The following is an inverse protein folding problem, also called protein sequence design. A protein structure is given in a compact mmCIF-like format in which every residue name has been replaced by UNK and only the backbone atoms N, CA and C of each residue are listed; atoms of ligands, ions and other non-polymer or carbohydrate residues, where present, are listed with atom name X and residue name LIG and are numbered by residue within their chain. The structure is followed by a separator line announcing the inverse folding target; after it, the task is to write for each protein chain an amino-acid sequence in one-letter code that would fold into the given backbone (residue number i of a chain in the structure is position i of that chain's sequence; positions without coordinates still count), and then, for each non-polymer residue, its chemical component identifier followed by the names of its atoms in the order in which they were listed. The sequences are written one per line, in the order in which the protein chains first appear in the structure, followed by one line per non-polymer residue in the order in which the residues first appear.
data_IF_908982516948
#
_entry.id   IF_908982516948
#
_cell.length_a   1.000
_cell.length_b   1.000
_cell.length_c   1.000
_cell.angle_alpha   90.00
_cell.angle_beta   90.00
_cell.angle_gamma   90.00
#
_symmetry.space_group_name_H-M   'P 1'
#
loop_
_entity.id
_entity.type
_entity.pdbx_description
1 polymer ?
#
# COMPACT_ATOMS: atom_id res chain seq x y z
N UNK A 1 -15.11 8.26 -0.72
CA UNK A 1 -14.94 7.51 0.01
C UNK A 1 -13.38 6.88 0.78
N UNK A 2 -13.30 6.14 1.89
CA UNK A 2 -12.07 5.62 2.68
C UNK A 2 -11.86 4.75 2.62
N UNK A 3 -10.86 3.84 2.83
CA UNK A 3 -10.59 2.98 3.19
C UNK A 3 -9.39 3.11 4.18
N UNK A 4 -8.73 1.95 4.67
CA UNK A 4 -7.63 1.84 6.11
C UNK A 4 -6.91 0.35 5.97
N UNK A 5 -5.70 0.28 6.04
CA UNK A 5 -5.49 -1.18 5.97
C UNK A 5 -4.06 -1.39 6.90
N UNK A 6 -3.64 -2.34 7.79
CA UNK A 6 -2.76 -2.04 8.56
C UNK A 6 -2.46 -3.44 8.44
N UNK A 7 -1.16 -3.92 7.66
CA UNK A 7 -0.80 -5.28 7.05
C UNK A 7 0.89 -5.79 8.14
N UNK A 8 0.79 -6.80 8.67
CA UNK A 8 1.84 -7.41 9.24
C UNK A 8 3.18 -7.32 8.64
N UNK A 9 4.17 -6.61 8.21
CA UNK A 9 5.07 -7.04 7.31
C UNK A 9 6.43 -6.96 8.15
N UNK A 10 6.43 -7.22 9.57
CA UNK A 10 7.66 -7.49 10.01
C UNK A 10 9.13 -6.49 9.83
N UNK A 11 10.18 -6.92 10.05
CA UNK A 11 11.58 -6.17 10.09
C UNK A 11 11.62 -5.32 8.55
N UNK A 12 10.82 -5.61 7.67
CA UNK A 12 10.83 -5.18 6.58
C UNK A 12 9.87 -4.21 6.12
N UNK A 13 8.92 -3.67 6.84
CA UNK A 13 8.05 -2.49 6.71
C UNK A 13 8.43 -1.53 6.44
N UNK A 14 9.73 -0.87 6.77
CA UNK A 14 10.59 -0.07 6.26
C UNK A 14 10.52 0.12 4.60
N UNK A 15 10.99 -0.98 3.88
CA UNK A 15 11.56 -1.06 2.82
C UNK A 15 10.49 -1.26 2.26
N UNK A 16 9.23 -2.30 2.46
CA UNK A 16 8.23 -2.02 1.67
C UNK A 16 7.50 -0.87 1.45
N UNK A 17 7.22 -0.18 2.75
CA UNK A 17 6.61 1.44 2.88
C UNK A 17 7.53 2.25 1.42
N UNK A 18 9.02 2.13 1.12
CA UNK A 18 9.08 2.52 0.58
C UNK A 18 8.76 2.15 -0.72
N UNK A 19 9.38 1.43 -1.18
CA UNK A 19 8.58 1.19 -2.68
C UNK A 19 7.10 1.50 -3.00
N UNK A 20 6.00 1.24 -2.51
CA UNK A 20 4.52 1.20 -2.43
C UNK A 20 4.50 2.75 -2.20
N UNK A 21 5.35 3.46 -1.30
CA UNK A 21 5.67 5.34 -1.70
C UNK A 21 4.94 5.83 -2.81
N UNK A 22 6.82 5.00 -3.50
CA UNK A 22 7.18 5.20 -5.00
C UNK A 22 5.78 4.77 -5.82
N UNK A 23 5.05 4.13 -6.09
CA UNK A 23 3.94 3.71 -6.98
C UNK A 23 2.89 4.57 -6.66
N UNK A 24 2.83 5.09 -5.23
CA UNK A 24 1.70 5.77 -4.85
C UNK A 24 1.87 7.75 -5.51
N UNK A 25 3.15 7.74 -5.83
CA UNK A 25 3.47 8.82 -6.27
C UNK A 25 3.17 8.89 -7.98
N UNK A 26 3.17 7.75 -8.72
CA UNK A 26 3.36 7.65 -10.19
C UNK A 26 1.58 7.91 -10.46
N UNK A 27 0.78 8.13 -9.19
CA UNK A 27 -0.33 8.76 -9.45
C UNK A 27 -1.63 7.75 -9.96
N UNK A 28 -2.95 7.67 -8.97
CA UNK A 28 -3.51 6.84 -9.22
C UNK A 28 -5.04 7.77 -9.53
N UNK A 29 -5.77 8.14 -10.73
CA UNK A 29 -6.41 9.37 -11.13
C UNK A 29 -7.45 9.08 -10.21
N UNK A 30 -7.66 10.15 -9.87
CA UNK A 30 -9.13 10.34 -8.46
C UNK A 30 -9.20 9.23 -7.21
N UNK A 31 -7.50 8.68 -6.78
CA UNK A 31 -6.91 8.37 -5.67
C UNK A 31 -6.26 8.74 -5.16
N UNK A 32 -6.66 9.57 -3.60
CA UNK A 32 -5.01 9.77 -2.98
C UNK A 32 -4.76 8.45 -2.16
N UNK A 33 -3.25 8.25 -1.84
CA UNK A 33 -3.05 6.90 -1.45
C UNK A 33 -2.05 7.28 -0.26
N UNK A 34 -1.95 7.08 1.24
CA UNK A 34 -0.71 7.33 2.30
C UNK A 34 -0.58 6.10 2.47
N UNK A 35 0.99 5.58 2.45
CA UNK A 35 1.69 4.98 2.55
C UNK A 35 3.14 4.94 3.76
N UNK A 36 2.32 4.38 5.02
CA UNK A 36 3.61 4.61 5.71
C UNK A 36 3.91 3.57 7.02
N UNK A 37 5.25 3.60 7.18
CA UNK A 37 5.35 2.25 8.33
C UNK A 37 4.94 2.45 9.51
N UNK A 38 4.50 1.58 10.47
CA UNK A 38 4.39 2.05 11.81
C UNK A 38 4.65 0.63 12.70
N UNK A 39 6.02 0.84 13.09
CA UNK A 39 6.92 -0.57 13.41
C UNK A 39 6.64 -1.64 12.77
N UNK A 40 6.52 -2.35 12.96
CA UNK A 40 6.49 -3.88 12.41
C UNK A 40 5.24 -4.24 11.40
N UNK A 41 4.64 -2.73 11.62
CA UNK A 41 3.05 -2.70 10.24
C UNK A 41 3.52 -1.76 9.32
N UNK A 42 2.47 -2.28 7.66
CA UNK A 42 2.70 -1.78 7.25
C UNK A 42 1.21 -0.60 7.07
N UNK A 43 0.85 1.07 6.95
CA UNK A 43 -0.39 1.17 7.11
C UNK A 43 -0.43 1.87 5.72
N UNK A 44 -1.62 1.45 5.28
CA UNK A 44 -2.30 2.25 3.89
C UNK A 44 -3.56 2.93 3.62
N UNK A 45 -3.83 4.74 3.35
CA UNK A 45 -4.42 5.27 3.88
C UNK A 45 -5.16 5.46 2.43
N UNK A 46 -6.31 5.36 1.81
CA UNK A 46 -7.24 5.82 0.59
C UNK A 46 -8.12 6.50 0.98
N UNK A 47 -8.08 7.41 -0.41
CA UNK A 47 -9.36 8.26 -0.16
C UNK A 47 -9.55 8.30 -1.73
N UNK A 48 -10.93 8.40 -2.46
CA UNK A 48 -11.38 8.05 -3.38
C UNK A 48 -12.57 8.75 -4.00
N UNK A 49 -12.94 9.75 -4.66
CA UNK A 49 -14.38 9.75 -5.30
C UNK A 49 -15.35 8.43 -4.99
N UNK A 50 -14.89 7.60 -5.98
CA UNK A 50 -15.75 6.52 -6.34
C UNK A 50 -15.35 5.07 -5.61
N UNK A 51 -16.33 4.12 -5.26
CA UNK A 51 -16.23 2.78 -4.62
C UNK A 51 -15.08 1.75 -5.74
N UNK A 52 -15.63 2.00 -6.96
CA UNK A 52 -15.06 1.37 -8.09
C UNK A 52 -13.47 1.25 -7.84
N UNK A 53 -12.91 2.90 -8.05
CA UNK A 53 -11.70 3.19 -7.70
C UNK A 53 -11.11 2.51 -6.27
N UNK A 54 -11.97 2.86 -5.58
CA UNK A 54 -11.25 2.59 -3.82
C UNK A 54 -10.89 1.09 -4.18
N UNK A 55 -11.97 0.20 -4.47
CA UNK A 55 -11.98 -1.39 -4.55
C UNK A 55 -10.37 -1.03 -5.29
N UNK A 56 -10.12 -0.49 -6.70
CA UNK A 56 -9.18 -1.03 -7.69
C UNK A 56 -7.76 -0.64 -6.94
N UNK A 57 -7.68 0.40 -6.56
CA UNK A 57 -6.67 1.30 -6.01
C UNK A 57 -6.37 0.55 -4.88
N UNK A 58 -7.06 -0.16 -4.14
CA UNK A 58 -6.99 -1.37 -2.59
C UNK A 58 -6.80 -1.84 -2.80
N UNK A 59 -6.68 -2.95 -4.19
CA UNK A 59 -6.42 -4.25 -4.26
C UNK A 59 -5.34 -4.45 -5.35
N UNK A 60 -5.10 -2.73 -5.56
CA UNK A 60 -3.43 -2.75 -6.34
C UNK A 60 -2.59 -3.03 -5.09
N UNK A 61 -2.62 -2.34 -4.10
CA UNK A 61 -1.66 -1.66 -3.45
C UNK A 61 -1.65 -3.30 -2.33
N UNK A 62 -2.60 -3.94 -1.95
CA UNK A 62 -2.28 -5.02 -1.60
C UNK A 62 -1.74 -6.33 -2.15
N UNK A 63 -1.81 -6.16 -3.96
CA UNK A 63 -1.23 -7.11 -4.31
C UNK A 63 0.12 -6.90 -4.72
N UNK A 64 0.82 -5.27 -4.13
CA UNK A 64 2.22 -4.98 -4.60
C UNK A 64 2.73 -5.35 -3.20
N UNK A 65 2.30 -5.04 -2.45
CA UNK A 65 2.60 -5.07 -0.90
C UNK A 65 3.12 -6.86 -0.57
N UNK A 66 1.81 -7.61 -1.10
CA UNK A 66 2.18 -9.05 -1.00
C UNK A 66 3.69 -9.23 -1.73
N UNK A 67 3.64 -8.84 -3.05
CA UNK A 67 4.81 -9.05 -3.86
C UNK A 67 6.10 -8.83 -3.30
N UNK A 68 6.07 -7.09 -2.90
CA UNK A 68 7.18 -6.62 -1.98
C UNK A 68 7.44 -7.84 -0.97
N UNK A 69 6.61 -8.52 0.05
CA UNK A 69 7.00 -9.14 0.83
C UNK A 69 7.41 -10.61 0.20
N UNK A 70 6.81 -11.15 -0.63
CA UNK A 70 7.09 -12.38 -1.94
C UNK A 70 9.07 -12.18 -2.10
N UNK A 71 9.31 -11.12 -2.80
CA UNK A 71 10.74 -10.54 -3.13
C UNK A 71 11.76 -10.67 -2.05
N UNK A 72 11.41 -10.27 -0.75
CA UNK A 72 12.38 -9.91 0.51
C UNK A 72 12.39 -11.38 1.06
N UNK A 73 11.18 -12.46 0.88
CA UNK A 73 11.83 -13.70 1.79
C UNK A 73 11.97 -14.56 0.54
N UNK A 74 12.26 -14.47 -0.48
CA UNK A 74 13.18 -15.23 -1.79
C UNK A 74 14.21 -14.88 -1.67
N UNK A 75 14.98 -13.65 -1.39
CA UNK A 75 16.02 -13.23 -0.75
C UNK A 75 16.70 -13.98 0.61
#
# INVERSE_FOLDING_TARGET
MKAQVSLKTGKHTKAIAKALTDEAKAGLPKVEVNVFPAGEKLKIDLVAEEFTSLRAALNSFLGWAYCAEGVIKDE
#
